data_IF_981071901442
#
_entry.id   IF_981071901442
#
_cell.length_a   1.000
_cell.length_b   1.000
_cell.length_c   1.000
_cell.angle_alpha   90.00
_cell.angle_beta   90.00
_cell.angle_gamma   90.00
#
_symmetry.space_group_name_H-M   'P 1'
#
loop_
_entity.id
_entity.type
_entity.pdbx_description
1 polymer ?
#
# COMPACT_ATOMS: atom_id res chain seq x y z
N UNK A 1 49.41 -54.35 40.90
CA UNK A 1 49.88 -53.58 39.75
C UNK A 1 49.17 -52.66 39.58
N UNK A 2 49.72 -51.13 40.21
CA UNK A 2 48.94 -49.98 39.98
C UNK A 2 49.11 -49.42 38.29
N UNK A 3 48.01 -49.41 38.37
CA UNK A 3 47.82 -48.79 36.47
C UNK A 3 48.19 -47.29 36.77
N UNK A 4 48.83 -47.02 35.68
CA UNK A 4 49.60 -45.11 35.58
C UNK A 4 48.64 -45.02 33.84
N UNK A 5 47.65 -44.13 34.38
CA UNK A 5 47.51 -43.44 33.34
C UNK A 5 48.06 -42.20 32.88
N UNK A 6 48.19 -42.50 31.68
CA UNK A 6 48.81 -41.64 30.78
C UNK A 6 47.97 -40.27 31.28
N UNK A 7 49.10 -38.85 31.26
CA UNK A 7 48.50 -37.84 31.45
C UNK A 7 49.09 -37.34 30.17
N UNK A 8 47.37 -36.51 29.93
CA UNK A 8 47.08 -35.57 28.12
C UNK A 8 48.08 -34.92 28.21
N UNK A 9 48.61 -34.62 26.92
CA UNK A 9 49.82 -33.93 26.46
C UNK A 9 49.59 -32.50 26.34
N UNK A 10 49.87 -31.63 26.17
CA UNK A 10 50.44 -29.83 25.81
C UNK A 10 48.94 -29.53 25.27
N UNK A 11 47.79 -28.84 25.95
CA UNK A 11 46.72 -28.61 25.17
C UNK A 11 47.20 -27.71 24.07
N UNK A 12 46.47 -28.28 22.51
CA UNK A 12 46.98 -26.75 21.49
C UNK A 12 46.09 -25.82 21.73
N UNK A 13 47.23 -24.43 22.14
CA UNK A 13 46.38 -23.57 21.92
C UNK A 13 45.53 -23.24 20.30
N UNK A 14 44.33 -23.88 20.40
CA UNK A 14 43.13 -23.15 19.49
C UNK A 14 43.56 -21.35 19.29
N UNK A 15 43.83 -20.86 18.07
CA UNK A 15 44.31 -19.75 17.99
C UNK A 15 42.84 -19.47 17.30
N UNK A 16 41.72 -18.98 18.39
CA UNK A 16 40.55 -18.28 17.27
C UNK A 16 40.62 -17.07 16.90
N UNK A 17 40.73 -17.26 15.36
CA UNK A 17 40.62 -16.06 14.49
C UNK A 17 39.63 -15.35 14.92
N UNK A 18 40.04 -13.70 15.10
CA UNK A 18 39.23 -12.50 15.51
C UNK A 18 38.17 -12.78 14.57
N UNK A 19 36.91 -13.16 15.01
CA UNK A 19 35.85 -12.91 13.95
C UNK A 19 35.41 -11.80 13.37
N UNK A 20 35.76 -11.38 12.30
CA UNK A 20 35.26 -10.74 11.26
C UNK A 20 33.86 -10.26 11.43
N UNK A 21 33.50 -9.38 12.26
CA UNK A 21 32.14 -9.35 12.32
C UNK A 21 32.04 -8.60 10.88
N UNK A 22 31.22 -9.44 9.54
CA UNK A 22 31.03 -8.93 8.47
C UNK A 22 30.71 -7.24 8.53
N UNK A 23 31.38 -6.24 8.16
CA UNK A 23 31.20 -5.04 8.11
C UNK A 23 29.75 -5.17 7.41
N UNK A 24 28.40 -4.92 8.33
CA UNK A 24 27.15 -4.33 7.86
C UNK A 24 27.48 -3.63 7.32
N UNK A 25 27.53 -3.54 5.71
CA UNK A 25 27.43 -2.44 4.90
C UNK A 25 26.35 -1.52 4.88
N UNK A 26 26.39 -0.42 5.51
CA UNK A 26 25.30 0.31 6.24
C UNK A 26 24.78 1.07 4.65
N UNK A 27 25.47 0.79 3.74
CA UNK A 27 24.69 0.88 2.17
C UNK A 27 23.78 -0.36 1.56
N UNK A 28 23.93 -1.12 2.74
CA UNK A 28 22.38 -2.12 2.37
C UNK A 28 21.21 -1.64 3.04
N UNK A 29 21.14 -1.29 3.80
CA UNK A 29 19.91 -0.42 4.52
C UNK A 29 19.16 0.83 3.70
N UNK A 30 20.65 1.53 3.19
CA UNK A 30 20.05 2.72 2.53
C UNK A 30 19.81 1.90 0.50
N UNK A 31 20.25 0.81 0.19
CA UNK A 31 20.02 0.33 -1.00
C UNK A 31 18.48 -0.15 -1.46
N UNK A 32 17.70 -0.44 -0.09
CA UNK A 32 16.18 -1.14 0.06
C UNK A 32 15.45 0.57 0.07
N UNK A 33 16.10 1.60 -0.77
CA UNK A 33 15.45 3.13 -0.13
C UNK A 33 14.71 3.48 -1.57
N UNK A 34 14.21 4.27 -1.65
CA UNK A 34 13.17 3.80 -2.70
C UNK A 34 13.52 4.22 -3.96
N UNK A 35 14.62 4.41 -4.23
CA UNK A 35 15.39 4.17 -5.56
C UNK A 35 15.19 3.27 -6.32
N UNK A 36 15.11 3.05 -7.67
CA UNK A 36 14.39 2.58 -8.61
C UNK A 36 12.70 2.15 -8.38
N UNK A 37 12.20 3.29 -8.18
CA UNK A 37 10.53 3.09 -8.10
C UNK A 37 10.76 3.87 -9.80
N UNK A 38 9.91 3.20 -10.43
CA UNK A 38 9.29 4.20 -11.58
C UNK A 38 8.17 5.10 -11.61
N UNK A 39 8.60 6.65 -10.84
CA UNK A 39 7.81 7.90 -11.14
C UNK A 39 6.68 8.23 -11.96
N UNK A 40 6.64 7.59 -13.32
CA UNK A 40 5.83 7.13 -14.32
C UNK A 40 4.53 6.67 -14.06
N UNK A 41 5.20 5.17 -13.32
CA UNK A 41 4.49 4.06 -12.95
C UNK A 41 3.43 4.35 -11.78
N UNK A 42 4.27 5.21 -10.92
CA UNK A 42 3.31 5.58 -9.60
C UNK A 42 2.33 7.17 -10.24
N UNK A 43 3.15 8.19 -11.12
CA UNK A 43 2.02 9.20 -12.04
C UNK A 43 0.72 8.63 -12.41
N UNK A 44 1.10 7.35 -13.55
CA UNK A 44 -0.04 7.00 -14.49
C UNK A 44 -1.13 5.97 -13.28
N UNK A 45 -0.76 5.48 -12.12
CA UNK A 45 -1.44 5.03 -11.07
C UNK A 45 -2.23 6.13 -10.34
N UNK A 46 -1.67 6.96 -9.94
CA UNK A 46 -2.62 7.45 -9.38
C UNK A 46 -3.44 8.72 -9.93
N UNK A 47 -3.10 8.99 -11.11
CA UNK A 47 -4.14 9.30 -12.20
C UNK A 47 -5.27 8.15 -12.67
N UNK A 48 -4.56 7.16 -12.64
CA UNK A 48 -5.94 5.92 -12.56
C UNK A 48 -6.74 5.75 -11.22
N UNK A 49 -6.56 6.13 -10.35
CA UNK A 49 -7.06 6.11 -9.43
C UNK A 49 -8.20 7.42 -9.11
N UNK A 50 -7.72 8.67 -9.72
CA UNK A 50 -8.79 10.03 -9.64
C UNK A 50 -9.62 9.53 -11.10
N UNK A 51 -9.44 8.66 -12.01
CA UNK A 51 -10.32 8.47 -13.14
C UNK A 51 -11.35 7.76 -12.78
N UNK A 52 -10.68 6.78 -11.64
CA UNK A 52 -11.78 5.87 -11.02
C UNK A 52 -12.61 6.34 -10.31
N UNK A 53 -11.95 7.45 -9.36
CA UNK A 53 -13.16 7.63 -8.81
C UNK A 53 -14.51 8.90 -9.16
N UNK A 54 -13.61 9.51 -10.50
CA UNK A 54 -14.54 10.46 -11.05
C UNK A 54 -15.67 9.33 -11.48
N UNK A 55 -15.51 8.37 -12.06
CA UNK A 55 -16.42 7.71 -12.27
C UNK A 55 -17.45 6.74 -11.36
N UNK A 56 -17.01 6.02 -10.18
CA UNK A 56 -17.24 5.82 -8.83
C UNK A 56 -18.41 7.06 -8.59
N UNK A 57 -17.76 7.58 -8.17
CA UNK A 57 -18.66 8.67 -7.52
C UNK A 57 -19.78 9.57 -8.57
N UNK A 58 -19.87 9.19 -9.62
CA UNK A 58 -20.58 10.08 -10.95
C UNK A 58 -21.86 9.48 -10.66
N UNK A 59 -23.00 10.41 -10.80
CA UNK A 59 -24.52 9.66 -11.41
C UNK A 59 -24.87 8.74 -11.28
N UNK A 60 -24.09 8.32 -12.22
CA UNK A 60 -24.49 6.88 -13.18
C UNK A 60 -23.95 5.90 -12.04
N UNK A 61 -22.82 6.03 -11.25
CA UNK A 61 -23.15 4.88 -10.37
C UNK A 61 -23.31 5.11 -8.95
N UNK A 62 -22.56 5.53 -8.07
CA UNK A 62 -23.02 5.32 -6.66
C UNK A 62 -23.22 6.75 -5.86
N UNK A 63 -22.82 7.91 -6.74
CA UNK A 63 -22.86 9.30 -6.28
C UNK A 63 -24.22 9.34 -5.71
N UNK A 64 -25.23 9.27 -6.38
CA UNK A 64 -26.87 9.47 -5.28
C UNK A 64 -26.79 8.17 -4.20
N UNK A 65 -26.75 7.11 -3.86
CA UNK A 65 -26.44 6.30 -3.30
C UNK A 65 -25.76 7.19 -1.77
N UNK A 66 -24.39 7.63 -2.15
CA UNK A 66 -23.62 7.63 -1.40
C UNK A 66 -23.63 9.41 -0.64
N UNK A 67 -24.29 10.29 -1.51
CA UNK A 67 -24.76 11.42 -0.89
C UNK A 67 -25.96 11.11 -0.04
N UNK A 68 -26.76 10.20 -0.25
CA UNK A 68 -28.08 10.17 0.91
C UNK A 68 -27.55 9.64 2.02
N UNK A 69 -26.10 8.45 2.16
CA UNK A 69 -25.90 7.98 3.12
C UNK A 69 -24.93 8.57 4.43
N UNK A 70 -24.34 9.71 3.14
CA UNK A 70 -23.65 10.84 4.05
C UNK A 70 -24.82 11.94 4.38
N UNK A 71 -25.88 11.88 4.49
CA UNK A 71 -26.88 13.20 4.72
C UNK A 71 -26.75 14.17 4.26
N UNK A 72 -26.64 14.13 2.73
CA UNK A 72 -26.92 14.95 1.94
C UNK A 72 -28.25 14.72 0.64
N UNK A 73 -29.54 15.83 0.56
CA UNK A 73 -29.93 15.81 -0.78
C UNK A 73 -29.45 15.90 -1.85
N UNK A 74 -29.25 14.85 -2.90
CA UNK A 74 -29.02 14.89 -4.20
C UNK A 74 -29.45 15.40 -4.50
N UNK A 75 -30.83 16.44 -4.46
CA UNK A 75 -31.15 17.69 -5.52
C UNK A 75 -31.43 19.04 -4.15
N UNK A 76 -30.70 18.67 -3.73
CA UNK A 76 -29.50 20.51 -3.06
C UNK A 76 -29.11 20.96 -3.86
N UNK A 77 -29.47 21.72 -4.92
CA UNK A 77 -28.56 22.60 -5.20
C UNK A 77 -27.36 23.52 -4.94
N UNK A 78 -28.05 24.35 -3.81
CA UNK A 78 -27.15 25.03 -2.99
C UNK A 78 -26.14 24.37 -2.35
N UNK A 79 -26.40 23.27 -2.03
CA UNK A 79 -25.22 22.44 -0.98
C UNK A 79 -24.12 21.20 -1.93
N UNK A 80 -24.74 21.60 -3.09
CA UNK A 80 -24.09 20.71 -3.97
C UNK A 80 -23.03 21.79 -4.57
N UNK A 81 -23.33 22.65 -4.86
CA UNK A 81 -22.42 24.40 -5.13
C UNK A 81 -21.37 24.62 -4.21
N UNK A 82 -22.16 24.35 -2.53
CA UNK A 82 -21.18 24.62 -1.67
C UNK A 82 -19.74 23.11 -1.57
N UNK A 83 -20.15 22.48 -1.80
CA UNK A 83 -19.44 21.11 -1.67
C UNK A 83 -18.32 21.23 -2.95
N UNK A 84 -19.21 21.87 -4.24
CA UNK A 84 -18.01 21.73 -5.30
C UNK A 84 -16.83 23.20 -4.88
N UNK A 85 -17.04 23.97 -3.93
CA UNK A 85 -16.19 25.13 -3.71
C UNK A 85 -14.75 24.84 -3.63
N UNK A 86 -15.04 23.51 -2.72
CA UNK A 86 -13.96 22.49 -1.66
C UNK A 86 -13.29 21.41 -2.44
N UNK A 87 -13.86 21.58 -3.82
CA UNK A 87 -13.88 19.73 -4.63
C UNK A 87 -11.88 19.92 -4.42
N UNK A 88 -11.78 21.03 -5.05
CA UNK A 88 -9.75 21.46 -5.64
C UNK A 88 -9.08 21.10 -4.76
N UNK A 89 -9.60 21.85 -3.31
CA UNK A 89 -8.67 21.07 -2.50
C UNK A 89 -8.61 19.42 -2.05
N UNK A 90 -9.98 19.05 -2.04
CA UNK A 90 -10.10 17.51 -1.36
C UNK A 90 -9.70 16.48 -2.41
N UNK A 91 -9.77 17.12 -3.43
CA UNK A 91 -9.31 16.43 -5.31
C UNK A 91 -7.40 16.34 -4.96
N UNK A 92 -7.25 17.41 -4.63
CA UNK A 92 -5.83 17.61 -4.64
C UNK A 92 -5.07 16.87 -3.54
N UNK A 93 -5.83 16.86 -2.42
CA UNK A 93 -4.57 15.99 -0.97
C UNK A 93 -5.42 14.63 -0.89
N UNK A 94 -5.91 13.90 -2.05
CA UNK A 94 -7.15 12.94 -2.41
C UNK A 94 -5.75 12.27 -3.89
N UNK A 95 -4.81 13.30 -4.31
CA UNK A 95 -4.36 12.70 -5.27
C UNK A 95 -2.65 12.58 -4.70
N UNK A 96 -2.36 13.14 -3.71
CA UNK A 96 -1.08 13.41 -3.09
C UNK A 96 -1.28 11.76 -2.15
N UNK A 97 -2.76 11.52 -1.65
CA UNK A 97 -2.47 10.38 -1.29
C UNK A 97 -2.63 8.99 -1.77
N UNK A 98 -3.15 9.35 -3.15
CA UNK A 98 -3.08 8.51 -4.29
C UNK A 98 -1.34 8.12 -4.94
N UNK A 99 -0.58 8.98 -4.63
CA UNK A 99 0.90 9.02 -4.59
C UNK A 99 1.44 8.09 -3.88
N UNK A 100 1.19 8.48 -2.28
CA UNK A 100 1.60 7.88 -1.15
C UNK A 100 1.76 6.04 -1.46
N UNK A 101 0.45 6.17 -1.79
CA UNK A 101 -0.34 4.81 -1.91
C UNK A 101 0.27 3.89 -3.12
N UNK A 102 0.62 4.26 -4.32
CA UNK A 102 1.33 3.67 -5.41
C UNK A 102 2.48 3.58 -4.97
N UNK A 103 3.49 4.55 -4.72
CA UNK A 103 4.96 4.50 -4.52
C UNK A 103 5.07 3.28 -2.83
N UNK A 104 4.18 3.33 -2.25
CA UNK A 104 4.47 2.04 -1.18
C UNK A 104 3.88 0.89 -1.70
N UNK A 105 2.74 0.53 -2.68
CA UNK A 105 2.40 -0.43 -3.45
C UNK A 105 3.61 -0.52 -4.37
N UNK A 106 4.21 0.22 -5.45
CA UNK A 106 5.29 -0.17 -6.00
C UNK A 106 6.56 -0.99 -5.32
N UNK A 107 7.08 -0.66 -4.17
CA UNK A 107 7.94 -0.68 -3.25
C UNK A 107 7.45 -2.65 -3.25
N UNK A 108 6.49 -2.59 -2.31
CA UNK A 108 5.91 -4.36 -2.15
C UNK A 108 6.24 -4.98 -3.39
N UNK A 109 5.90 -4.61 -4.90
CA UNK A 109 5.66 -4.91 -6.03
C UNK A 109 7.37 -5.40 -6.61
N UNK A 110 7.85 -4.29 -5.95
CA UNK A 110 9.54 -4.65 -6.47
C UNK A 110 9.99 -5.79 -5.29
N UNK A 111 10.24 -5.93 -4.58
CA UNK A 111 10.60 -7.00 -3.72
C UNK A 111 9.73 -8.19 -3.66
N UNK A 112 8.76 -8.22 -4.52
CA UNK A 112 8.46 -9.74 -5.19
C UNK A 112 9.31 -10.14 -6.35
N UNK A 113 9.49 -9.30 -7.12
CA UNK A 113 10.33 -9.93 -8.43
C UNK A 113 9.44 -10.28 -9.70
N UNK A 114 8.35 -10.17 -9.50
CA UNK A 114 7.34 -10.85 -10.31
C UNK A 114 6.62 -9.90 -11.07
N UNK A 115 6.45 -9.47 -12.39
CA UNK A 115 6.52 -8.62 -13.29
C UNK A 115 4.88 -8.76 -14.25
N UNK A 116 3.85 -9.51 -13.51
CA UNK A 116 3.03 -9.61 -14.10
C UNK A 116 1.42 -9.08 -13.59
N UNK A 117 0.82 -8.90 -14.77
CA UNK A 117 -0.67 -8.40 -14.28
C UNK A 117 -1.40 -8.91 -13.09
N UNK A 118 -1.73 -10.61 -13.35
CA UNK A 118 -2.27 -10.81 -11.91
C UNK A 118 -1.93 -11.00 -10.79
N UNK A 119 -0.10 -10.76 -10.81
CA UNK A 119 0.30 -11.04 -9.61
C UNK A 119 0.40 -9.50 -9.31
N UNK A 120 0.18 -8.70 -9.58
CA UNK A 120 0.29 -7.23 -8.90
C UNK A 120 -1.39 -6.66 -8.41
N UNK A 121 -2.43 -7.01 -8.92
CA UNK A 121 -3.60 -7.11 -8.89
C UNK A 121 -3.98 -8.47 -7.24
N UNK A 122 -3.36 -9.50 -7.60
CA UNK A 122 -2.97 -9.96 -6.14
C UNK A 122 -2.42 -9.48 -4.81
N UNK A 123 -1.06 -8.51 -5.57
CA UNK A 123 -0.67 -7.81 -4.28
C UNK A 123 -1.81 -6.73 -3.66
N UNK A 124 -1.92 -5.95 -4.82
CA UNK A 124 -2.63 -4.64 -4.46
C UNK A 124 -4.25 -5.35 -3.48
N UNK A 125 -4.83 -6.48 -4.11
CA UNK A 125 -6.11 -6.91 -3.74
C UNK A 125 -5.49 -7.55 -1.84
N UNK A 126 -4.13 -8.13 -1.84
CA UNK A 126 -3.74 -8.42 -0.11
C UNK A 126 -3.61 -7.16 0.52
N UNK A 127 -2.82 -6.05 -0.18
CA UNK A 127 -2.72 -5.54 0.59
C UNK A 127 -4.34 -4.24 0.94
N UNK A 128 -5.16 -4.02 -0.05
CA UNK A 128 -6.29 -3.73 0.44
C UNK A 128 -6.78 -4.48 1.90
N UNK A 129 -7.20 -5.90 1.13
CA UNK A 129 -7.45 -6.72 2.27
C UNK A 129 -7.14 -6.39 3.92
N UNK A 130 -5.82 -6.55 3.73
CA UNK A 130 -4.94 -6.69 4.98
C UNK A 130 -5.19 -4.82 5.90
N UNK A 131 -5.17 -4.02 5.06
CA UNK A 131 -4.83 -2.92 5.37
C UNK A 131 -5.73 -1.77 5.52
N UNK A 132 -6.59 -1.84 4.18
CA UNK A 132 -7.40 -0.88 3.69
C UNK A 132 -9.11 -1.26 4.35
N UNK A 133 -9.41 -1.95 4.18
CA UNK A 133 -10.86 -2.49 4.35
C UNK A 133 -10.75 -2.76 6.04
N UNK A 134 -9.76 -3.36 6.57
CA UNK A 134 -9.93 -3.32 8.01
C UNK A 134 -9.54 -2.29 8.59
N UNK A 135 -8.81 -1.58 8.06
CA UNK A 135 -8.99 -0.06 8.74
C UNK A 135 -10.00 0.77 8.73
N UNK A 136 -10.78 0.59 7.74
CA UNK A 136 -12.10 1.52 7.19
C UNK A 136 -13.03 0.39 7.90
N UNK A 137 -13.37 -0.40 8.25
CA UNK A 137 -14.19 -1.31 8.82
C UNK A 137 -14.57 -1.06 9.98
N UNK A 138 -12.94 -0.79 10.98
CA UNK A 138 -12.85 -0.17 12.31
C UNK A 138 -13.50 1.26 12.43
N UNK A 139 -13.27 1.93 11.38
CA UNK A 139 -13.67 3.36 11.82
C UNK A 139 -15.20 3.64 11.27
N UNK A 140 -15.69 2.61 10.31
CA UNK A 140 -17.36 2.27 10.08
C UNK A 140 -18.03 1.96 11.49
N UNK A 141 -17.43 1.02 12.37
CA UNK A 141 -17.82 0.58 13.50
C UNK A 141 -17.89 1.39 14.52
N UNK A 142 -16.96 2.14 14.21
CA UNK A 142 -16.94 3.49 16.00
C UNK A 142 -17.62 4.24 15.31
N UNK A 143 -17.77 4.82 14.46
CA UNK A 143 -18.06 5.90 13.78
C UNK A 143 -19.60 6.14 13.36
N UNK A 144 -20.18 4.39 13.49
CA UNK A 144 -21.77 4.17 13.11
C UNK A 144 -22.14 4.50 12.04
N UNK A 145 -21.35 4.20 10.95
CA UNK A 145 -21.69 4.84 9.32
C UNK A 145 -22.36 3.46 8.88
N UNK A 146 -23.18 3.50 8.10
CA UNK A 146 -23.93 2.63 7.68
C UNK A 146 -23.25 1.57 6.80
N UNK A 147 -23.45 0.31 7.09
CA UNK A 147 -22.69 -0.69 5.93
C UNK A 147 -22.66 -0.35 4.41
N UNK A 148 -23.79 0.17 4.38
CA UNK A 148 -23.78 0.47 2.42
C UNK A 148 -22.54 1.23 2.11
N UNK A 149 -22.35 2.78 3.51
CA UNK A 149 -21.38 3.79 2.88
C UNK A 149 -19.90 3.19 2.55
N UNK A 150 -19.79 2.12 3.59
CA UNK A 150 -18.56 1.39 3.97
C UNK A 150 -18.22 0.56 3.03
N UNK A 151 -19.33 -0.30 2.38
CA UNK A 151 -19.39 -1.13 1.36
C UNK A 151 -18.76 0.10 0.11
N UNK A 152 -18.93 1.37 -0.25
CA UNK A 152 -19.48 1.86 -1.53
C UNK A 152 -18.07 2.50 -1.32
N UNK A 153 -17.37 2.82 -0.13
CA UNK A 153 -15.70 3.37 0.15
C UNK A 153 -15.29 2.56 -0.13
N UNK A 154 -15.00 1.12 0.79
CA UNK A 154 -13.98 0.04 0.58
C UNK A 154 -14.30 -0.35 -0.60
N UNK A 155 -15.12 -0.54 -1.57
CA UNK A 155 -14.82 -1.28 -2.81
C UNK A 155 -14.68 -0.54 -4.11
N UNK A 156 -14.76 1.29 -3.90
CA UNK A 156 -13.89 2.40 -4.91
C UNK A 156 -12.47 1.76 -4.57
N UNK A 157 -12.38 1.82 -3.32
CA UNK A 157 -10.48 1.44 -3.18
C UNK A 157 -10.12 0.07 -3.63
N UNK A 158 -10.80 -0.80 -3.45
CA UNK A 158 -10.53 -2.12 -3.82
C UNK A 158 -9.87 -2.00 -5.23
N UNK A 159 -11.37 -1.36 -6.00
CA UNK A 159 -10.50 -1.42 -7.58
C UNK A 159 -9.73 -0.46 -8.06
N UNK A 160 -9.58 0.62 -7.08
CA UNK A 160 -7.98 1.23 -7.19
C UNK A 160 -6.77 0.47 -7.24
N UNK A 161 -7.02 -0.62 -6.00
CA UNK A 161 -5.51 -1.16 -5.56
C UNK A 161 -5.49 -1.95 -6.50
N UNK A 162 -6.32 -2.72 -7.49
CA UNK A 162 -6.17 -3.82 -8.40
C UNK A 162 -5.73 -3.33 -9.59
N UNK A 163 -5.97 -2.21 -9.77
CA UNK A 163 -5.66 -0.97 -10.72
C UNK A 163 -4.04 -0.36 -10.74
N UNK A 164 -3.85 0.17 -9.85
CA UNK A 164 -2.80 0.33 -9.21
C UNK A 164 -1.80 -1.15 -9.24
N UNK A 165 -2.28 -1.74 -8.31
CA UNK A 165 -1.25 -3.41 -8.36
C UNK A 165 -0.75 -3.77 -9.92
N UNK A 166 -1.82 -4.04 -10.89
CA UNK A 166 -1.47 -3.83 -12.63
C UNK A 166 -0.78 -3.14 -12.88
N UNK A 167 -0.61 -1.93 -13.15
CA UNK A 167 -0.28 -0.66 -13.81
C UNK A 167 1.41 -1.26 -13.44
N UNK A 168 1.66 -1.03 -11.97
CA UNK A 168 2.66 -1.36 -11.25
C UNK A 168 3.65 -2.15 -11.90
N UNK A 169 3.00 -3.52 -11.51
CA UNK A 169 3.59 -4.92 -12.16
C UNK A 169 4.23 -5.00 -13.46
N UNK A 170 3.53 -3.97 -14.49
CA UNK A 170 4.11 -4.28 -15.72
C UNK A 170 4.89 -3.01 -16.40
N UNK A 171 4.96 -1.94 -15.55
CA UNK A 171 5.99 -1.33 -15.96
C UNK A 171 7.51 -1.41 -15.51
N UNK A 172 8.36 -1.18 -16.46
CA UNK A 172 9.85 -1.49 -15.76
C UNK A 172 10.41 -0.68 -14.96
N UNK A 173 10.77 -1.10 -13.75
CA UNK A 173 11.17 -0.58 -12.67
C UNK A 173 12.71 -0.30 -13.12
#
# INVERSE_FOLDING_TARGET
MPQTFPFPGPARRITIAPYRHPQEDDTMIGAHSFAGINFWAVLVSAIATMVIGFFWYSPILFAKPWMRLMGFDPNDKAKIAEMRKNAGKIYSLAFVASIASAVVLAKIIDITTVNTIPYGMKIGFAVWLGFVTTVQLTGALFGKQPTKLYLINTGYQLVCYLAMGAILAVWPQ
#
